data_IF_409043123048
#
_entry.id   IF_409043123048
#
_cell.length_a   1.000
_cell.length_b   1.000
_cell.length_c   1.000
_cell.angle_alpha   90.00
_cell.angle_beta   90.00
_cell.angle_gamma   90.00
#
_symmetry.space_group_name_H-M   'P 1'
#
loop_
_entity.id
_entity.type
_entity.pdbx_description
1 polymer ?
#
# COMPACT_ATOMS: atom_id res chain seq x y z
N UNK A 1 23.68 -2.16 10.25
CA UNK A 1 22.59 -2.76 11.53
C UNK A 1 21.99 -2.39 10.34
N UNK A 2 21.22 -3.43 9.61
CA UNK A 2 20.17 -3.92 9.33
C UNK A 2 18.93 -2.74 10.11
N UNK A 3 17.91 -1.88 9.30
CA UNK A 3 16.99 -1.03 10.39
C UNK A 3 15.74 -1.44 9.73
N UNK A 4 15.29 -2.55 10.03
CA UNK A 4 14.19 -2.97 9.23
C UNK A 4 12.69 -2.05 9.09
N UNK A 5 12.61 -1.27 9.42
CA UNK A 5 11.86 -0.24 9.61
C UNK A 5 11.59 0.90 8.33
N UNK A 6 13.09 1.50 7.98
CA UNK A 6 13.70 2.49 6.95
C UNK A 6 13.85 1.55 5.65
N UNK A 7 14.17 0.27 5.82
CA UNK A 7 14.77 -0.45 4.62
C UNK A 7 13.61 -1.38 4.39
N UNK A 8 12.60 -1.72 4.77
CA UNK A 8 11.12 -2.68 4.60
C UNK A 8 10.09 -1.66 4.66
N UNK A 9 9.79 -1.43 5.85
CA UNK A 9 8.10 -0.72 6.34
C UNK A 9 7.76 0.04 5.50
N UNK A 10 8.68 0.97 5.58
CA UNK A 10 8.75 2.89 5.50
C UNK A 10 7.88 3.44 4.06
N UNK A 11 8.25 2.41 2.79
CA UNK A 11 8.14 2.69 2.01
C UNK A 11 6.38 2.26 1.39
N UNK A 12 6.27 1.23 2.21
CA UNK A 12 4.41 0.70 2.03
C UNK A 12 3.33 0.91 2.75
N UNK A 13 4.27 1.52 3.80
CA UNK A 13 3.47 2.49 4.52
C UNK A 13 3.20 3.68 3.74
N UNK A 14 3.62 4.33 3.15
CA UNK A 14 3.72 5.90 2.41
C UNK A 14 2.92 5.57 1.69
N UNK A 15 2.84 4.53 0.61
CA UNK A 15 2.55 3.62 -0.37
C UNK A 15 0.66 3.58 0.26
N UNK A 16 0.30 3.17 0.96
CA UNK A 16 -1.01 2.39 1.46
C UNK A 16 -1.61 3.74 2.46
N UNK A 17 -0.97 4.79 2.85
CA UNK A 17 -1.50 6.07 3.50
C UNK A 17 -1.83 7.17 1.82
N UNK A 18 -1.12 7.08 0.62
CA UNK A 18 -1.31 7.46 -0.39
C UNK A 18 -2.37 7.35 -1.12
N UNK A 19 -2.44 5.39 -1.04
CA UNK A 19 -3.84 5.06 -2.10
C UNK A 19 -4.98 5.44 -1.21
N UNK A 20 -5.15 5.10 0.49
CA UNK A 20 -6.38 5.06 0.98
C UNK A 20 -6.81 6.90 1.04
N UNK A 21 -5.69 7.68 1.11
CA UNK A 21 -5.91 9.07 0.94
C UNK A 21 -6.50 9.14 -0.45
N UNK A 22 -6.29 8.72 -1.76
CA UNK A 22 -6.46 9.02 -2.54
C UNK A 22 -8.20 8.34 -3.01
N UNK A 23 -8.10 7.52 -2.72
CA UNK A 23 -9.67 6.43 -2.89
C UNK A 23 -10.37 6.93 -2.31
N UNK A 24 -10.13 7.64 -0.85
CA UNK A 24 -11.27 8.68 0.29
C UNK A 24 -11.61 9.80 -0.68
N UNK A 25 -10.32 10.23 -0.78
CA UNK A 25 -10.41 11.61 -2.09
C UNK A 25 -11.51 11.46 -3.17
N UNK A 26 -11.50 10.38 -3.75
CA UNK A 26 -12.36 10.18 -5.12
C UNK A 26 -14.00 9.87 -4.44
N UNK A 27 -13.98 9.23 -3.57
CA UNK A 27 -15.36 9.36 -2.86
C UNK A 27 -16.06 9.98 -2.39
N UNK A 28 -15.58 10.86 -1.64
CA UNK A 28 -15.80 12.21 -1.54
C UNK A 28 -15.98 13.33 -2.60
N UNK A 29 -15.42 13.22 -3.85
CA UNK A 29 -15.90 13.99 -4.60
C UNK A 29 -14.87 15.69 -4.42
N UNK A 30 -13.94 15.80 -3.75
CA UNK A 30 -13.48 17.12 -3.14
C UNK A 30 -12.19 17.00 -3.76
N UNK A 31 -12.34 17.95 -4.92
CA UNK A 31 -11.03 18.25 -5.78
C UNK A 31 -9.99 18.55 -5.21
N UNK A 32 -9.90 19.20 -3.86
CA UNK A 32 -8.59 19.52 -3.13
C UNK A 32 -7.81 18.42 -2.52
N UNK A 33 -8.73 17.28 -2.17
CA UNK A 33 -8.26 16.15 -1.71
C UNK A 33 -7.39 15.57 -2.60
N UNK A 34 -8.05 15.09 -3.74
CA UNK A 34 -7.80 14.69 -4.69
C UNK A 34 -6.17 14.97 -5.50
N UNK A 35 -5.66 16.51 -5.19
CA UNK A 35 -4.61 16.87 -5.48
C UNK A 35 -3.54 16.64 -4.44
N UNK A 36 -3.49 16.72 -3.18
CA UNK A 36 -2.98 16.38 -1.73
C UNK A 36 -2.45 14.79 -2.27
N UNK A 37 -3.43 14.07 -2.40
CA UNK A 37 -3.34 12.54 -2.81
C UNK A 37 -2.29 11.66 -3.54
N UNK A 38 -2.68 12.92 -4.62
CA UNK A 38 -1.51 12.41 -6.42
C UNK A 38 -0.37 13.19 -5.61
N UNK A 39 0.14 14.36 -4.52
CA UNK A 39 1.43 15.20 -4.59
C UNK A 39 1.99 13.69 -3.96
N UNK A 40 1.34 13.29 -2.65
CA UNK A 40 1.49 12.13 -1.99
C UNK A 40 2.15 10.75 -2.40
N UNK A 41 1.69 10.42 -3.45
CA UNK A 41 1.75 9.29 -4.54
C UNK A 41 3.22 9.77 -5.13
N UNK A 42 3.34 10.85 -6.02
CA UNK A 42 4.49 11.34 -6.46
C UNK A 42 5.89 11.51 -5.55
N UNK A 43 5.36 11.87 -4.11
CA UNK A 43 6.86 11.68 -3.46
C UNK A 43 6.88 10.44 -2.81
N UNK A 44 5.85 9.71 -2.67
CA UNK A 44 5.81 8.02 -2.06
C UNK A 44 6.75 7.51 -3.60
N UNK A 45 6.85 7.25 -5.07
CA UNK A 45 7.56 7.21 -5.90
C UNK A 45 8.83 7.99 -6.06
N UNK A 46 8.72 9.29 -5.29
CA UNK A 46 10.50 9.82 -5.72
C UNK A 46 10.91 9.27 -4.19
N UNK A 47 10.76 8.70 -3.36
CA UNK A 47 11.51 8.13 -1.95
C UNK A 47 11.70 6.60 -2.91
N UNK A 48 10.86 6.12 -3.38
CA UNK A 48 11.44 4.73 -4.11
C UNK A 48 12.43 4.70 -4.27
N UNK A 49 12.43 5.35 -5.65
CA UNK A 49 13.45 6.06 -6.61
C UNK A 49 15.20 6.22 -6.16
N UNK A 50 15.03 7.38 -4.85
CA UNK A 50 15.82 7.85 -4.16
C UNK A 50 16.97 6.84 -3.53
N UNK A 51 15.39 6.64 -2.20
CA UNK A 51 15.90 5.43 -1.21
C UNK A 51 16.75 4.03 -1.74
N UNK A 52 15.68 3.58 -2.54
CA UNK A 52 16.29 1.91 -2.84
C UNK A 52 16.59 2.23 -4.62
N UNK A 53 18.02 2.32 -3.85
CA UNK A 53 18.73 2.02 -5.39
C UNK A 53 19.31 0.56 -5.93
N UNK A 54 18.58 -0.60 -4.27
CA UNK A 54 18.92 -1.58 -4.43
C UNK A 54 17.10 -2.59 -4.91
N UNK A 55 16.80 -2.27 -5.81
CA UNK A 55 15.32 -3.06 -6.29
C UNK A 55 15.89 -4.69 -5.95
N UNK A 56 17.02 -4.68 -5.95
CA UNK A 56 17.19 -6.56 -6.01
C UNK A 56 16.62 -7.62 -4.45
N UNK A 57 17.53 -6.70 -3.48
CA UNK A 57 17.39 -7.52 -2.41
C UNK A 57 15.71 -7.29 -1.46
N UNK A 58 14.94 -7.52 -1.71
CA UNK A 58 14.09 -7.46 -0.71
C UNK A 58 12.69 -6.68 -1.27
N UNK A 59 12.46 -6.69 -2.46
CA UNK A 59 11.13 -6.31 -3.30
C UNK A 59 9.97 -7.17 -2.59
N UNK A 60 10.34 -8.69 -2.60
CA UNK A 60 9.14 -9.42 -2.48
C UNK A 60 8.31 -9.16 -0.88
N UNK A 61 9.26 -8.97 0.15
CA UNK A 61 8.83 -8.49 1.39
C UNK A 61 7.78 -7.57 1.59
N UNK A 62 8.80 -6.40 0.59
CA UNK A 62 8.25 -4.76 0.88
C UNK A 62 6.85 -4.69 0.04
N UNK A 63 6.49 -5.25 -1.37
CA UNK A 63 5.36 -5.61 -2.05
C UNK A 63 4.38 -6.62 -1.36
N UNK A 64 4.91 -8.01 -0.54
CA UNK A 64 4.08 -7.97 0.23
C UNK A 64 3.09 -7.46 1.26
N UNK A 65 4.42 -6.90 2.39
CA UNK A 65 4.01 -5.62 3.41
C UNK A 65 2.97 -4.67 2.87
N UNK A 66 2.86 -4.12 1.53
CA UNK A 66 2.32 -3.05 0.91
C UNK A 66 0.84 -3.95 0.54
N UNK A 67 0.43 -4.69 0.31
CA UNK A 67 -0.47 -5.65 -0.07
C UNK A 67 -0.99 -6.25 1.41
N UNK A 68 -0.84 -6.13 1.88
CA UNK A 68 -0.83 -6.17 3.58
C UNK A 68 -1.54 -5.19 3.99
N UNK A 69 -0.46 -4.26 4.54
CA UNK A 69 -1.28 -2.90 5.07
C UNK A 69 -2.40 -2.65 4.25
N UNK A 70 -2.25 -2.52 3.17
CA UNK A 70 -3.62 -2.09 2.15
C UNK A 70 -4.80 -2.69 2.43
N UNK A 71 -4.95 -4.15 2.59
CA UNK A 71 -5.87 -4.81 2.02
C UNK A 71 -5.99 -4.58 3.88
N UNK A 72 -5.84 -4.41 4.61
CA UNK A 72 -6.36 -4.03 6.24
C UNK A 72 -6.88 -2.65 6.42
N UNK A 73 -6.41 -1.58 5.40
CA UNK A 73 -6.60 -0.47 5.28
C UNK A 73 -7.79 -0.52 4.37
N UNK A 74 -8.21 -0.96 3.52
CA UNK A 74 -9.38 -1.01 2.39
C UNK A 74 -10.38 -1.82 3.51
N UNK A 75 -10.22 -2.76 4.04
CA UNK A 75 -11.47 -3.17 5.13
C UNK A 75 -11.67 -2.27 6.36
N UNK A 76 -10.69 -1.42 6.60
CA UNK A 76 -11.25 -0.64 7.76
C UNK A 76 -12.02 0.54 6.95
N UNK A 77 -11.75 1.07 5.58
CA UNK A 77 -12.01 2.08 5.22
C UNK A 77 -13.66 1.72 4.94
N UNK A 78 -13.62 0.19 3.95
CA UNK A 78 -15.24 -0.38 4.01
C UNK A 78 -15.88 -0.35 5.16
N UNK A 79 -15.43 -0.81 6.79
CA UNK A 79 -16.08 -0.86 7.39
C UNK A 79 -16.76 1.04 7.96
N UNK A 80 -15.70 2.00 7.80
CA UNK A 80 -16.12 3.32 8.21
C UNK A 80 -17.18 3.90 7.45
N UNK A 81 -17.12 3.24 5.89
CA UNK A 81 -17.60 4.01 4.99
C UNK A 81 -19.08 3.63 4.22
N UNK A 82 -19.13 1.50 5.05
CA UNK A 82 -20.63 1.12 4.55
C UNK A 82 -20.39 0.67 3.20
N UNK A 83 -19.02 0.43 2.87
CA UNK A 83 -19.24 0.09 1.24
C UNK A 83 -18.70 -1.23 1.09
N UNK A 84 -19.53 -2.38 0.97
CA UNK A 84 -19.27 -3.62 0.86
C UNK A 84 -18.07 -3.89 -0.11
N UNK A 85 -18.08 -3.31 -1.63
CA UNK A 85 -17.27 -3.34 -2.32
C UNK A 85 -15.64 -2.92 -1.99
N UNK A 86 -15.07 -2.61 -0.87
CA UNK A 86 -13.86 -2.60 -0.33
C UNK A 86 -13.47 -3.32 0.03
N UNK A 87 -14.35 -4.11 0.95
CA UNK A 87 -14.46 -5.53 1.98
C UNK A 87 -13.60 -6.74 0.81
N UNK A 88 -14.52 -6.54 -0.35
CA UNK A 88 -14.44 -7.53 -1.66
C UNK A 88 -12.89 -7.54 -2.10
N UNK A 89 -12.74 -6.06 -2.48
CA UNK A 89 -11.28 -6.00 -2.35
C UNK A 89 -10.01 -6.62 -1.65
N UNK A 90 -10.30 -6.00 -0.75
CA UNK A 90 -9.24 -6.35 0.12
C UNK A 90 -9.60 -7.91 0.43
N UNK A 91 -10.61 -8.67 0.49
CA UNK A 91 -10.48 -9.68 0.45
C UNK A 91 -9.23 -10.54 -0.80
N UNK A 92 -9.63 -9.71 -1.83
CA UNK A 92 -9.10 -10.72 -2.95
C UNK A 92 -7.32 -10.20 -3.02
N UNK A 93 -7.58 -9.03 -2.56
CA UNK A 93 -5.75 -8.73 -2.18
C UNK A 93 -5.11 -9.63 -1.22
N UNK A 94 -5.74 -10.01 -0.52
CA UNK A 94 -5.28 -11.28 1.07
C UNK A 94 -5.12 -12.89 -0.49
N UNK A 95 -6.03 -12.82 -1.39
CA UNK A 95 -6.32 -14.18 -1.98
C UNK A 95 -4.54 -14.03 -2.37
N UNK A 96 -4.50 -12.95 -3.44
CA UNK A 96 -3.29 -12.69 -4.32
C UNK A 96 -2.65 -12.64 -3.18
N UNK A 97 -2.11 -12.10 -2.08
CA UNK A 97 -1.20 -12.50 -1.37
C UNK A 97 -0.64 -13.55 -0.92
N UNK A 98 -1.30 -14.74 -0.67
CA UNK A 98 -2.10 -16.07 -0.59
C UNK A 98 -0.84 -16.91 -1.90
N UNK A 99 -1.33 -16.21 -2.66
CA UNK A 99 -1.30 -17.10 -4.11
C UNK A 99 0.29 -16.53 -4.33
N UNK A 100 1.10 -15.45 -3.92
CA UNK A 100 2.11 -14.85 -4.00
C UNK A 100 3.62 -15.86 -2.94
N UNK A 101 2.81 -15.94 -1.76
CA UNK A 101 3.27 -16.71 -0.29
C UNK A 101 3.92 -17.95 -0.57
N UNK A 102 2.80 -18.55 -1.39
CA UNK A 102 2.81 -20.41 -1.99
C UNK A 102 3.56 -20.29 -2.93
N UNK A 103 4.25 -19.09 -4.26
CA UNK A 103 4.65 -19.55 -5.01
C UNK A 103 6.26 -18.81 -4.52
N UNK A 104 5.95 -17.90 -3.85
CA UNK A 104 7.66 -17.32 -3.72
C UNK A 104 7.70 -17.34 -1.91
N UNK A 105 8.15 -18.40 -1.19
CA UNK A 105 8.58 -18.50 0.09
C UNK A 105 9.54 -17.44 0.44
N UNK A 106 9.03 -16.72 1.68
CA UNK A 106 10.12 -15.51 2.12
C UNK A 106 11.36 -16.07 2.62
N UNK A 107 12.30 -16.85 2.28
CA UNK A 107 13.20 -17.20 2.41
C UNK A 107 14.34 -16.06 3.09
#
# INVERSE_FOLDING_TARGET
MINLFFDYLLWPLLMVIAAISFLNSIMENRKSRIVISIIILIMAVVIMMVVYKKFDEGIFIQLYLFLFLLSIALVILALKKQEDSFTLIGIGLMVVMLVILLSFPLE
#
